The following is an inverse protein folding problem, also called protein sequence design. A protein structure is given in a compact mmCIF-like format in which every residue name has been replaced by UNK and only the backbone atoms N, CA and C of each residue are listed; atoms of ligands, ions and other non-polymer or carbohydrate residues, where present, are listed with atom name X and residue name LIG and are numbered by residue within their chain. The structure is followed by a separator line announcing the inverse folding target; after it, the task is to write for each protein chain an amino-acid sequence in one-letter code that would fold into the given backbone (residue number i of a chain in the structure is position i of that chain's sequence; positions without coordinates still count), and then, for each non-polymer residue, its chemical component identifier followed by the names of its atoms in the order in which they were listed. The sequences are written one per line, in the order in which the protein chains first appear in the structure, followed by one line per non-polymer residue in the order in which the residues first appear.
data_IF_768245491951
#
_entry.id   IF_768245491951
#
_cell.length_a   1.000
_cell.length_b   1.000
_cell.length_c   1.000
_cell.angle_alpha   90.00
_cell.angle_beta   90.00
_cell.angle_gamma   90.00
#
_symmetry.space_group_name_H-M   'P 1'
#
loop_
_entity.id
_entity.type
_entity.pdbx_description
1 polymer ?
#
# COMPACT_ATOMS: atom_id res chain seq x y z
N UNK A 1 -0.40 -0.29 17.06
CA UNK A 1 -1.69 -0.58 17.11
C UNK A 1 -1.76 -0.85 15.22
N UNK A 2 -2.54 -1.10 14.88
CA UNK A 2 -2.93 -1.85 13.48
C UNK A 2 -4.27 -1.15 12.73
N UNK A 3 -3.73 -0.75 11.31
CA UNK A 3 -4.52 -0.39 10.82
C UNK A 3 -4.27 -1.15 9.27
N UNK A 4 -5.42 -0.91 8.65
CA UNK A 4 -5.64 -2.26 7.65
C UNK A 4 -5.19 -1.71 6.43
N UNK A 5 -4.39 -2.18 5.27
CA UNK A 5 -3.87 -2.01 4.25
C UNK A 5 -4.25 -3.04 3.34
N UNK A 6 -4.40 -2.50 2.08
CA UNK A 6 -5.18 -3.33 1.02
C UNK A 6 -3.89 -3.29 0.20
N UNK A 7 -3.80 -3.95 -1.07
CA UNK A 7 -2.64 -4.13 -1.89
C UNK A 7 -3.76 -3.79 -2.99
N UNK A 8 -3.25 -2.79 -3.94
CA UNK A 8 -3.69 -2.73 -5.34
C UNK A 8 -2.62 -2.53 -6.30
N UNK A 9 -3.79 -2.73 -7.76
CA UNK A 9 -2.85 -2.34 -8.56
C UNK A 9 -3.00 -1.34 -9.55
N UNK A 10 -1.97 -0.40 -9.98
CA UNK A 10 -1.62 0.55 -10.40
C UNK A 10 -2.03 0.95 -11.87
N UNK A 11 -2.83 1.22 -12.40
CA UNK A 11 -3.25 1.45 -14.30
C UNK A 11 -2.80 2.52 -15.20
N UNK A 12 -1.95 2.87 -15.87
CA UNK A 12 -2.32 3.95 -16.98
C UNK A 12 -3.13 3.98 -17.65
N UNK A 13 -3.76 4.89 -17.91
CA UNK A 13 -5.09 5.22 -18.73
C UNK A 13 -4.89 6.90 -19.16
N UNK A 14 -5.02 7.40 -20.08
CA UNK A 14 -4.62 8.35 -20.61
C UNK A 14 -4.13 9.06 -19.65
N UNK A 15 -2.90 9.45 -19.86
CA UNK A 15 -1.70 9.96 -18.38
C UNK A 15 -2.44 10.01 -17.27
N UNK A 16 -3.14 9.64 -17.05
CA UNK A 16 -3.81 8.98 -15.27
C UNK A 16 -3.31 7.43 -15.15
N UNK A 17 -2.90 7.95 -13.56
CA UNK A 17 -2.55 6.03 -12.56
C UNK A 17 -4.23 6.35 -12.00
N UNK A 18 -4.78 5.19 -12.37
CA UNK A 18 -5.71 4.87 -12.01
C UNK A 18 -5.80 3.81 -10.85
N UNK A 19 -6.13 3.88 -9.85
CA UNK A 19 -6.02 2.81 -8.90
C UNK A 19 -7.42 1.52 -8.94
N UNK A 20 -6.55 0.18 -9.50
CA UNK A 20 -7.49 -0.87 -9.65
C UNK A 20 -7.78 -1.62 -8.64
N UNK A 21 -9.12 -2.46 -8.71
CA UNK A 21 -10.09 -3.06 -7.73
C UNK A 21 -8.92 -4.34 -7.15
N UNK A 22 -8.32 -4.26 -5.84
CA UNK A 22 -7.67 -5.28 -5.10
C UNK A 22 -7.94 -6.99 -5.58
N UNK A 23 -9.87 -7.51 -5.43
CA UNK A 23 -10.50 -8.10 -5.56
C UNK A 23 -9.74 -8.73 -6.81
N UNK A 24 -9.33 -8.18 -8.24
CA UNK A 24 -9.04 -8.14 -9.41
C UNK A 24 -7.10 -8.73 -9.17
N UNK A 25 -6.45 -8.64 -8.42
CA UNK A 25 -4.98 -8.50 -8.37
C UNK A 25 -4.97 -9.87 -8.12
N UNK A 26 -5.44 -10.66 -7.46
CA UNK A 26 -5.30 -11.87 -7.15
C UNK A 26 -4.10 -13.04 -6.98
N UNK A 27 -3.62 -12.38 -6.26
CA UNK A 27 -2.14 -12.99 -5.73
C UNK A 27 -2.56 -13.76 -4.66
N UNK A 28 -1.85 -14.75 -4.71
CA UNK A 28 -1.62 -15.97 -3.63
C UNK A 28 -1.22 -15.18 -2.12
N UNK A 29 -1.69 -16.03 -1.17
CA UNK A 29 -1.08 -15.85 0.07
C UNK A 29 0.62 -15.85 0.06
N UNK A 30 0.89 -16.95 -0.95
CA UNK A 30 2.77 -16.69 -0.65
C UNK A 30 3.53 -15.56 -1.51
N UNK A 31 2.47 -15.19 -2.56
CA UNK A 31 2.55 -14.25 -2.99
C UNK A 31 2.74 -12.88 -2.07
N UNK A 32 1.53 -12.74 -1.49
CA UNK A 32 1.44 -11.56 -0.77
C UNK A 32 2.60 -11.71 0.39
N UNK A 33 3.03 -12.72 1.27
CA UNK A 33 4.04 -12.86 2.14
C UNK A 33 5.36 -12.25 1.23
N UNK A 34 5.58 -12.74 0.21
CA UNK A 34 7.17 -12.07 -0.61
C UNK A 34 7.16 -11.19 -0.66
N UNK A 35 5.73 -9.92 -1.00
CA UNK A 35 5.82 -8.92 -1.61
C UNK A 35 6.05 -7.96 0.16
N UNK A 36 5.19 -8.07 1.21
CA UNK A 36 5.09 -8.00 2.34
C UNK A 36 7.01 -8.21 3.33
N UNK A 37 7.13 -9.11 3.10
CA UNK A 37 8.53 -9.48 3.08
C UNK A 37 9.43 -8.33 2.94
N UNK A 38 9.89 -8.10 1.33
CA UNK A 38 10.72 -6.79 1.03
C UNK A 38 10.23 -5.58 1.43
N UNK A 39 8.86 -5.22 1.16
CA UNK A 39 8.15 -3.83 2.25
C UNK A 39 9.13 -4.08 3.78
N UNK A 40 8.90 -4.79 4.62
CA UNK A 40 9.54 -4.76 5.96
C UNK A 40 10.79 -4.73 5.84
N UNK A 41 11.82 -5.03 4.85
CA UNK A 41 13.04 -4.98 5.07
C UNK A 41 13.22 -3.28 4.67
N UNK A 42 12.51 -2.89 3.93
CA UNK A 42 12.22 -1.15 3.63
C UNK A 42 11.67 -0.19 5.00
N UNK A 43 10.64 -0.47 5.62
CA UNK A 43 10.18 0.35 6.71
C UNK A 43 10.21 -0.40 7.73
N UNK A 44 11.16 -1.10 8.48
CA UNK A 44 11.05 -2.01 9.84
C UNK A 44 12.09 -1.39 10.54
N UNK A 45 13.06 -0.51 10.47
CA UNK A 45 13.89 0.31 11.33
C UNK A 45 12.79 1.58 11.15
N UNK A 46 11.93 2.18 11.14
CA UNK A 46 10.59 3.23 11.42
C UNK A 46 9.63 2.27 12.45
N UNK A 47 9.95 1.26 12.87
CA UNK A 47 8.81 1.13 13.96
C UNK A 47 7.65 -0.04 13.31
N UNK A 48 7.51 -0.07 12.02
CA UNK A 48 6.51 -0.10 11.21
C UNK A 48 6.47 -1.88 11.04
N UNK A 49 5.40 -2.57 10.99
CA UNK A 49 5.22 -3.88 10.38
C UNK A 49 4.36 -4.30 9.58
N UNK A 50 4.64 -4.62 8.31
CA UNK A 50 3.55 -5.53 7.60
C UNK A 50 2.68 -6.29 7.85
N UNK A 51 1.66 -7.13 8.30
CA UNK A 51 1.37 -8.47 8.90
C UNK A 51 0.31 -8.34 7.03
N UNK A 52 0.72 -10.12 6.39
CA UNK A 52 -0.30 -10.36 5.13
C UNK A 52 -1.24 -11.76 5.87
N UNK A 53 -1.83 -10.86 6.48
CA UNK A 53 -3.00 -11.57 7.06
C UNK A 53 -3.86 -12.37 6.23
N UNK A 54 -4.06 -12.02 5.28
CA UNK A 54 -4.43 -12.60 4.00
C UNK A 54 -3.77 -12.21 2.54
N UNK A 55 -4.52 -12.81 1.85
CA UNK A 55 -3.67 -12.65 0.25
C UNK A 55 -3.93 -11.03 0.15
N UNK A 56 -5.57 -10.26 0.30
CA UNK A 56 -5.90 -8.99 -0.75
C UNK A 56 -5.78 -8.44 0.99
N UNK A 57 -5.83 -8.93 2.26
CA UNK A 57 -5.83 -7.70 3.26
C UNK A 57 -4.81 -7.90 4.39
N UNK A 58 -4.10 -6.96 4.59
CA UNK A 58 -3.03 -6.57 5.23
C UNK A 58 -3.11 -5.95 5.98
N UNK A 59 -2.54 -5.86 6.86
CA UNK A 59 -2.60 -5.18 8.46
C UNK A 59 -0.72 -4.58 8.72
N UNK A 60 -0.88 -2.70 8.94
CA UNK A 60 0.17 -2.18 9.55
C UNK A 60 0.19 -2.41 10.48
N UNK A 61 1.34 -2.36 11.68
CA UNK A 61 1.01 -2.71 12.79
C UNK A 61 2.39 -1.50 12.98
N UNK A 62 2.25 -0.63 13.96
CA UNK A 62 2.45 1.18 14.16
C UNK A 62 2.86 1.06 15.63
N UNK A 63 4.08 1.22 16.28
CA UNK A 63 4.50 1.70 17.61
C UNK A 63 3.58 3.10 18.12
N UNK A 64 3.43 4.10 17.25
CA UNK A 64 2.60 5.08 17.14
C UNK A 64 1.29 5.50 16.03
N UNK A 65 0.45 5.86 16.53
CA UNK A 65 -0.85 6.24 15.51
C UNK A 65 -0.37 6.67 14.57
N UNK A 66 -0.18 6.90 13.33
CA UNK A 66 0.25 8.21 12.06
C UNK A 66 -0.92 9.06 11.87
N UNK A 67 -1.04 10.24 12.26
CA UNK A 67 -2.18 10.90 11.88
C UNK A 67 -2.59 11.27 10.43
N UNK A 68 -2.86 10.32 9.95
CA UNK A 68 -3.44 10.34 8.54
C UNK A 68 -5.13 9.88 8.51
N UNK A 69 -5.66 10.62 7.44
CA UNK A 69 -6.60 10.31 6.88
C UNK A 69 -6.37 9.49 5.14
N UNK A 70 -7.53 8.34 5.17
CA UNK A 70 -7.20 7.42 3.92
C UNK A 70 -8.79 7.32 3.94
N UNK A 71 -8.81 6.64 2.22
CA UNK A 71 -9.83 6.88 1.89
C UNK A 71 -10.24 5.19 1.92
N UNK A 72 -11.72 4.76 2.40
CA UNK A 72 -12.05 3.08 1.83
C UNK A 72 -11.64 2.82 0.12
N UNK A 73 -11.05 1.79 -0.08
CA UNK A 73 -11.01 1.34 -1.05
C UNK A 73 -12.22 1.22 -2.19
N UNK A 74 -13.15 1.09 -1.48
CA UNK A 74 -14.30 0.67 -2.70
C UNK A 74 -14.79 2.12 -3.12
N UNK A 75 -14.53 2.93 -2.15
CA UNK A 75 -14.84 4.41 -2.69
C UNK A 75 -14.43 4.92 -4.02
N UNK A 76 -13.09 4.68 -4.04
CA UNK A 76 -12.04 5.61 -4.85
C UNK A 76 -11.45 4.59 -5.79
N UNK A 77 -12.00 3.16 -6.24
CA UNK A 77 -11.84 2.73 -6.99
C UNK A 77 -11.69 2.97 -8.64
N UNK A 78 -10.91 3.18 -9.64
CA UNK A 78 -11.16 3.56 -10.92
C UNK A 78 -10.66 5.20 -10.89
N UNK A 79 -10.25 5.52 -9.69
CA UNK A 79 -10.00 7.25 -9.52
C UNK A 79 -8.40 7.28 -9.45
N UNK A 80 -8.19 8.39 -10.22
CA UNK A 80 -6.87 9.17 -10.01
C UNK A 80 -6.12 9.02 -8.75
N UNK A 81 -5.19 8.18 -8.42
CA UNK A 81 -4.11 7.73 -7.24
C UNK A 81 -3.57 9.14 -6.77
N UNK A 82 -3.57 10.42 -8.00
CA UNK A 82 -2.69 11.51 -7.17
C UNK A 82 -3.88 12.35 -6.33
N UNK A 83 -5.13 11.99 -6.43
CA UNK A 83 -5.89 13.05 -5.19
C UNK A 83 -6.72 12.29 -4.24
N UNK A 84 -5.75 10.97 -4.25
CA UNK A 84 -5.93 9.93 -2.99
C UNK A 84 -4.76 9.83 -1.77
N UNK A 85 -3.65 10.25 -2.17
CA UNK A 85 -2.90 9.89 -1.37
C UNK A 85 -2.57 10.73 0.34
N UNK A 86 -2.71 9.74 1.28
CA UNK A 86 -2.83 9.86 2.82
C UNK A 86 -2.67 11.55 2.78
N UNK A 87 -3.36 12.03 3.70
CA UNK A 87 -3.75 13.95 4.07
C UNK A 87 -3.37 13.78 5.60
N UNK A 88 -2.98 14.76 6.54
CA UNK A 88 -2.58 15.15 7.66
C UNK A 88 -1.62 15.86 8.01
N UNK A 89 -1.47 15.66 8.83
CA UNK A 89 -0.17 16.06 9.57
C UNK A 89 1.43 15.03 9.40
N UNK A 90 1.22 13.83 9.29
CA UNK A 90 1.99 12.80 8.35
C UNK A 90 2.20 13.14 7.17
N UNK A 91 1.68 13.63 6.09
CA UNK A 91 0.99 12.95 5.25
C UNK A 91 2.96 13.35 4.13
N UNK A 92 3.33 14.00 4.64
CA UNK A 92 4.90 13.99 3.49
C UNK A 92 5.77 12.76 3.96
N UNK A 93 5.74 12.37 5.31
CA UNK A 93 6.49 11.00 5.54
C UNK A 93 5.69 9.75 4.93
N UNK A 94 4.52 10.05 4.69
CA UNK A 94 3.83 8.90 4.17
C UNK A 94 4.02 8.79 2.66
N UNK A 95 3.57 10.02 1.66
CA UNK A 95 3.45 9.57 0.87
C UNK A 95 5.38 9.68 0.18
N UNK A 96 6.48 9.99 0.92
CA UNK A 96 7.59 9.29 0.79
C UNK A 96 7.67 7.55 0.93
N UNK A 97 7.34 7.18 1.82
CA UNK A 97 7.24 5.57 2.40
C UNK A 97 6.05 4.94 1.37
N UNK A 98 5.11 5.49 0.68
CA UNK A 98 4.39 5.39 -0.42
C UNK A 98 5.28 4.82 -1.75
N UNK A 99 5.65 6.22 -2.26
CA UNK A 99 6.51 6.27 -3.46
C UNK A 99 7.60 5.58 -3.38
N UNK A 100 8.76 5.28 -2.35
CA UNK A 100 9.69 3.84 -1.85
C UNK A 100 8.92 2.59 -2.04
N UNK A 101 7.85 2.63 -1.48
CA UNK A 101 6.99 1.10 -1.73
C UNK A 101 6.78 0.70 -3.17
N UNK A 102 6.04 1.45 -4.03
CA UNK A 102 6.26 1.12 -5.23
C UNK A 102 7.29 1.56 -5.90
N UNK A 103 8.63 1.92 -5.98
CA UNK A 103 9.42 1.73 -6.43
C UNK A 103 9.96 0.50 -6.50
N UNK A 104 9.99 -0.21 -4.93
CA UNK A 104 10.31 -1.41 -4.65
C UNK A 104 9.77 -2.38 -5.68
N UNK A 105 8.32 -2.22 -5.48
CA UNK A 105 7.59 -3.29 -5.96
C UNK A 105 7.36 -3.46 -7.36
N UNK A 106 7.68 -2.10 -8.26
CA UNK A 106 7.88 -2.04 -9.45
C UNK A 106 9.20 -3.37 -9.88
N UNK A 107 10.14 -2.86 -8.93
CA UNK A 107 11.52 -3.85 -9.49
C UNK A 107 11.60 -5.55 -9.07
N UNK A 108 10.06 -5.94 -8.16
CA UNK A 108 9.69 -7.06 -7.61
C UNK A 108 9.48 -8.25 -8.31
N UNK A 109 10.28 -9.37 -8.15
CA UNK A 109 9.87 -10.58 -9.37
C UNK A 109 8.82 -11.01 -9.75
N UNK A 110 7.78 -10.69 -8.35
CA UNK A 110 6.57 -11.31 -8.46
C UNK A 110 5.77 -9.56 -9.28
N UNK A 111 5.72 -9.14 -9.23
CA UNK A 111 5.09 -7.53 -10.21
C UNK A 111 4.93 -7.76 -11.37
#
# INVERSE_FOLDING_TARGET
KRQRIDPVHLRIKNNHILLGDNHILNISLKEAISFTDSINELISDDGLTLLPLHSDRWYLQCSEIPELQTFLLSEVVGQNINNLLPHGNDNSIWNSRINEIQMLLYEHPLN
#
